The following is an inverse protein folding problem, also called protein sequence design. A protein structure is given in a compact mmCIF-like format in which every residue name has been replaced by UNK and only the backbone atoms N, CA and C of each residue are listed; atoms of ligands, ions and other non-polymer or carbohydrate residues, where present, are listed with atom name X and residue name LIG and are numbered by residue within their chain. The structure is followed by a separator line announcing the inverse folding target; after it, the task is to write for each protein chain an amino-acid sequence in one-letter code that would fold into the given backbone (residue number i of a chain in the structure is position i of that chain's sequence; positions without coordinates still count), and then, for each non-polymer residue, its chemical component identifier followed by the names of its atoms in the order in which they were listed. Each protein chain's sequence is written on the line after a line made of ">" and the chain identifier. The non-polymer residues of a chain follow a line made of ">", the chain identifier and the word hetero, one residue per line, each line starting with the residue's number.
data_IF_669334429010
#
_entry.id   IF_669334429010
#
_cell.length_a   1.000
_cell.length_b   1.000
_cell.length_c   1.000
_cell.angle_alpha   90.00
_cell.angle_beta   90.00
_cell.angle_gamma   90.00
#
_symmetry.space_group_name_H-M   'P 1'
#
loop_
_entity.id
_entity.type
_entity.pdbx_description
1 polymer ?
#
# COMPACT_ATOMS: atom_id res chain seq x y z
N UNK A 1 -4.13 23.84 17.56
CA UNK A 1 -2.58 24.24 16.71
C UNK A 1 -1.61 24.43 17.89
N UNK A 2 -0.42 23.90 18.30
CA UNK A 2 0.59 24.02 19.10
C UNK A 2 1.02 25.38 18.64
N UNK A 3 1.61 26.51 19.72
CA UNK A 3 2.17 27.44 19.59
C UNK A 3 3.49 27.58 20.24
N UNK A 4 4.63 27.18 19.20
CA UNK A 4 5.78 27.78 19.89
C UNK A 4 6.56 28.34 20.76
N UNK A 5 7.12 28.00 21.48
CA UNK A 5 7.74 28.97 22.33
C UNK A 5 8.11 30.81 21.82
N UNK A 6 9.09 30.73 20.66
CA UNK A 6 9.02 31.50 19.65
C UNK A 6 7.82 32.26 19.10
N UNK A 7 6.64 31.94 19.46
CA UNK A 7 5.40 32.30 18.83
C UNK A 7 4.86 33.30 19.90
N UNK A 8 5.12 33.31 21.29
CA UNK A 8 4.47 34.30 22.32
C UNK A 8 4.60 35.51 22.44
N UNK A 9 5.80 36.07 21.29
CA UNK A 9 5.84 37.68 20.92
C UNK A 9 4.81 37.93 20.25
N UNK A 10 3.77 37.30 19.89
CA UNK A 10 2.71 37.91 19.22
C UNK A 10 1.67 38.75 20.41
N UNK A 11 0.97 39.45 19.81
CA UNK A 11 0.01 40.21 20.19
C UNK A 11 -0.94 39.30 20.82
N UNK A 12 -1.93 39.91 22.01
CA UNK A 12 -2.85 39.04 22.61
C UNK A 12 -3.82 38.75 21.44
N UNK A 13 -4.47 40.05 20.27
CA UNK A 13 -5.13 39.70 19.36
C UNK A 13 -4.61 38.62 17.97
N UNK A 14 -3.53 38.60 18.10
CA UNK A 14 -3.10 37.30 17.32
C UNK A 14 -2.92 36.19 17.77
N UNK A 15 -2.98 36.05 18.90
CA UNK A 15 -3.10 34.53 19.57
C UNK A 15 -4.59 34.39 19.65
N UNK A 16 -5.34 35.32 19.47
CA UNK A 16 -7.11 34.59 19.45
C UNK A 16 -7.26 33.73 18.13
N UNK A 17 -6.29 33.68 17.20
CA UNK A 17 -6.80 33.06 15.96
C UNK A 17 -5.92 31.75 16.45
N UNK A 18 -5.01 31.32 16.95
CA UNK A 18 -4.87 30.09 17.49
C UNK A 18 -5.87 29.52 18.47
N UNK A 19 -6.33 29.97 19.41
CA UNK A 19 -6.84 29.76 20.70
C UNK A 19 -8.25 28.70 20.04
N UNK A 20 -8.00 27.44 20.88
CA UNK A 20 -9.13 26.47 20.39
C UNK A 20 -9.81 26.40 21.62
N UNK A 21 -11.11 25.58 21.41
CA UNK A 21 -11.51 24.92 22.87
C UNK A 21 -11.69 23.45 22.97
N UNK A 22 -10.88 23.32 24.44
CA UNK A 22 -11.35 22.02 25.10
C UNK A 22 -11.34 22.00 26.36
N UNK A 23 -12.62 20.52 26.38
CA UNK A 23 -13.27 20.58 27.97
C UNK A 23 -12.93 20.35 28.95
N UNK A 24 -11.27 19.62 29.10
CA UNK A 24 -10.26 19.24 30.02
C UNK A 24 -9.06 19.16 29.42
N UNK A 25 -8.09 19.99 30.13
CA UNK A 25 -6.74 19.66 29.41
C UNK A 25 -6.15 18.96 31.32
N UNK A 26 -5.42 18.47 30.85
CA UNK A 26 -4.32 17.95 32.12
C UNK A 26 -3.25 16.94 32.03
N UNK A 27 -2.36 17.34 33.06
CA UNK A 27 -1.08 16.56 33.01
C UNK A 27 -1.29 15.35 33.32
N UNK A 28 -0.82 14.21 32.93
CA UNK A 28 -0.86 12.98 33.31
C UNK A 28 0.66 12.21 33.05
N UNK A 29 1.13 12.32 34.37
CA UNK A 29 2.40 11.76 34.80
C UNK A 29 3.11 10.73 34.68
N UNK A 30 2.09 9.81 34.65
CA UNK A 30 2.66 8.50 34.08
C UNK A 30 2.95 8.38 32.56
N UNK A 31 2.64 9.17 31.98
CA UNK A 31 2.65 9.38 30.38
C UNK A 31 3.71 10.71 29.81
N UNK A 32 4.14 11.13 31.29
CA UNK A 32 4.56 12.43 31.15
C UNK A 32 4.16 13.23 30.03
N UNK A 33 2.47 13.46 29.90
CA UNK A 33 1.66 14.40 28.36
C UNK A 33 0.88 15.09 28.99
N UNK A 34 1.04 16.02 28.47
CA UNK A 34 -0.90 17.00 28.39
C UNK A 34 -1.67 16.14 27.47
N UNK A 35 -2.56 15.90 28.34
CA UNK A 35 -3.90 15.51 27.95
C UNK A 35 -4.63 16.72 27.43
N UNK A 36 -5.40 17.12 26.19
CA UNK A 36 -6.50 17.99 25.91
C UNK A 36 -7.74 16.88 25.57
N UNK A 37 -9.10 16.88 26.12
CA UNK A 37 -10.15 16.22 26.03
C UNK A 37 -11.29 17.41 25.27
N UNK A 38 -12.27 16.67 24.43
CA UNK A 38 -13.19 17.25 24.09
C UNK A 38 -13.12 18.70 23.01
N UNK A 39 -11.99 18.98 22.91
CA UNK A 39 -11.01 19.61 21.69
C UNK A 39 -12.15 19.74 20.50
N UNK A 40 -12.68 20.81 19.77
CA UNK A 40 -13.03 21.31 18.93
C UNK A 40 -12.43 20.93 17.18
N UNK A 41 -10.99 20.56 17.60
CA UNK A 41 -10.21 20.41 16.76
C UNK A 41 -9.95 18.67 15.54
N UNK A 42 -8.97 18.82 15.12
CA UNK A 42 -8.59 17.50 14.23
C UNK A 42 -8.43 16.61 15.81
N UNK A 43 -9.16 15.20 15.61
CA UNK A 43 -8.43 14.57 16.60
C UNK A 43 -7.28 13.86 16.20
N UNK A 44 -6.55 13.74 17.38
CA UNK A 44 -5.13 13.14 17.59
C UNK A 44 -5.06 11.64 18.05
N UNK A 45 -4.37 10.77 18.00
CA UNK A 45 -4.26 9.71 18.96
C UNK A 45 -2.98 9.42 18.91
N UNK A 46 -2.27 9.16 20.04
CA UNK A 46 -0.71 8.41 20.66
C UNK A 46 -0.82 6.86 20.46
N UNK A 47 0.09 5.94 19.65
CA UNK A 47 0.30 4.71 19.63
C UNK A 47 1.53 4.54 20.57
N UNK A 48 1.52 4.07 21.75
CA UNK A 48 2.64 3.68 22.45
C UNK A 48 2.88 2.17 22.39
N UNK A 49 4.11 2.31 21.74
CA UNK A 49 5.00 0.96 21.10
C UNK A 49 6.20 0.42 22.20
N UNK A 50 6.08 -0.56 23.04
CA UNK A 50 7.31 -1.38 23.57
C UNK A 50 7.60 -2.65 23.29
N UNK A 51 8.99 -2.66 23.93
CA UNK A 51 9.21 -3.93 23.38
C UNK A 51 10.58 -3.98 24.54
N UNK A 52 11.43 -5.30 24.76
CA UNK A 52 12.40 -5.65 25.17
C UNK A 52 13.60 -5.13 24.36
N UNK A 53 14.20 -4.71 23.72
CA UNK A 53 14.85 -4.21 23.32
C UNK A 53 14.40 -3.27 22.08
N UNK A 54 15.65 -1.66 21.93
CA UNK A 54 15.01 -0.99 21.51
C UNK A 54 15.28 -1.08 19.43
N UNK A 55 16.04 -2.38 18.85
CA UNK A 55 15.68 -2.33 17.60
C UNK A 55 14.20 -2.79 17.37
N UNK A 56 13.36 -3.64 18.09
CA UNK A 56 12.30 -4.49 18.63
C UNK A 56 11.57 -2.99 18.59
N UNK A 57 11.92 -2.09 19.25
CA UNK A 57 10.64 -1.04 19.17
C UNK A 57 10.83 -0.25 18.02
N UNK A 58 12.04 0.07 17.37
CA UNK A 58 11.94 0.43 15.93
C UNK A 58 11.39 0.24 15.13
N UNK A 59 11.25 -1.35 14.38
CA UNK A 59 10.24 -2.48 14.22
C UNK A 59 9.05 -2.05 14.35
N UNK A 60 8.76 -2.58 15.65
CA UNK A 60 7.27 -2.45 15.52
C UNK A 60 6.82 -0.86 15.89
N UNK A 61 7.41 -0.01 16.09
CA UNK A 61 6.74 1.56 15.44
C UNK A 61 6.67 1.51 14.06
N UNK A 62 7.39 1.02 13.35
CA UNK A 62 7.33 1.45 12.12
C UNK A 62 6.04 -0.03 11.50
N UNK A 63 5.94 -0.63 11.78
CA UNK A 63 4.91 -1.98 11.52
C UNK A 63 3.85 -0.86 12.09
N UNK A 64 3.63 -0.49 13.14
CA UNK A 64 2.06 0.12 13.80
C UNK A 64 2.28 1.49 12.80
N UNK A 65 2.88 2.44 12.54
CA UNK A 65 2.63 3.28 11.71
C UNK A 65 2.11 2.80 10.40
N UNK A 66 2.68 1.64 9.54
CA UNK A 66 2.50 1.25 8.13
C UNK A 66 0.99 0.69 8.66
N UNK A 67 0.41 0.18 9.74
CA UNK A 67 -1.33 -0.29 10.10
C UNK A 67 -1.30 0.66 10.04
N UNK A 68 -1.64 2.23 11.12
CA UNK A 68 -2.39 3.02 11.18
C UNK A 68 -2.39 3.64 9.51
N UNK A 69 -1.41 3.76 8.69
CA UNK A 69 -1.54 4.53 7.62
C UNK A 69 -2.09 3.77 6.71
N UNK A 70 -2.34 2.34 6.29
CA UNK A 70 -3.50 1.35 5.69
C UNK A 70 -4.77 1.38 6.17
N UNK A 71 -5.42 1.77 7.30
CA UNK A 71 -6.48 1.82 8.14
C UNK A 71 -6.84 3.23 7.84
N UNK A 72 -6.29 4.31 7.75
CA UNK A 72 -6.51 5.74 7.23
C UNK A 72 -6.53 5.67 5.54
N UNK A 73 -5.84 4.78 4.93
CA UNK A 73 -6.03 4.21 3.91
C UNK A 73 -7.92 4.11 3.37
N UNK A 74 -7.76 2.77 4.10
CA UNK A 74 -9.30 2.23 3.89
C UNK A 74 -9.80 2.78 3.92
N UNK A 75 -10.04 4.14 5.27
CA UNK A 75 -11.64 4.77 5.71
C UNK A 75 -12.42 5.76 5.13
N UNK A 76 -10.70 6.09 3.80
CA UNK A 76 -10.77 7.39 2.86
C UNK A 76 -11.27 7.22 1.63
N UNK A 77 -10.64 5.95 1.36
CA UNK A 77 -11.22 5.32 -0.50
C UNK A 77 -12.36 3.67 -0.37
N UNK A 78 -11.55 3.56 0.77
CA UNK A 78 -12.50 2.24 1.16
C UNK A 78 -11.42 0.51 0.42
N UNK A 79 -11.81 -0.20 0.47
CA UNK A 79 -11.01 -1.33 0.36
C UNK A 79 -11.90 -2.47 -0.46
N UNK A 80 -10.52 -3.48 -0.88
CA UNK A 80 -10.98 -4.76 -1.93
C UNK A 80 -10.69 -6.04 -1.39
N UNK A 81 -11.18 -7.00 -2.30
CA UNK A 81 -10.45 -8.23 -1.98
C UNK A 81 -8.87 -8.41 -1.95
N UNK A 82 -8.36 -8.67 -1.17
CA UNK A 82 -6.93 -8.97 -1.20
C UNK A 82 -6.40 -9.99 -1.79
N UNK A 83 -5.19 -10.87 -1.71
CA UNK A 83 -5.07 -11.92 -2.15
C UNK A 83 -4.76 -12.31 -3.31
N UNK A 84 -4.58 -11.43 -4.01
CA UNK A 84 -4.32 -11.05 -5.56
C UNK A 84 -5.45 -10.95 -6.17
N UNK A 85 -6.72 -11.30 -5.61
CA UNK A 85 -8.35 -11.63 -6.41
C UNK A 85 -8.46 -10.59 -7.30
N UNK A 86 -8.73 -9.24 -6.85
CA UNK A 86 -8.69 -7.90 -7.51
C UNK A 86 -7.71 -7.95 -9.11
N UNK A 87 -6.24 -8.08 -9.20
CA UNK A 87 -5.27 -8.23 -10.11
C UNK A 87 -5.75 -9.13 -10.90
N UNK A 88 -6.52 -10.40 -10.54
CA UNK A 88 -6.96 -11.37 -11.65
C UNK A 88 -7.58 -10.61 -12.34
N UNK A 89 -8.90 -10.51 -11.65
CA UNK A 89 -10.17 -9.98 -12.15
C UNK A 89 -10.22 -8.82 -13.18
N UNK A 90 -8.91 -7.66 -12.90
CA UNK A 90 -8.42 -6.90 -13.71
C UNK A 90 -7.96 -7.10 -14.94
N UNK A 91 -6.94 -8.27 -14.72
CA UNK A 91 -6.18 -8.95 -15.94
C UNK A 91 -7.43 -9.11 -16.70
N UNK A 92 -8.38 -10.26 -16.58
CA UNK A 92 -8.96 -10.75 -17.33
C UNK A 92 -10.35 -9.74 -17.90
N UNK A 93 -10.52 -8.69 -17.23
CA UNK A 93 -11.39 -7.35 -18.22
C UNK A 93 -9.93 -6.55 -19.28
N UNK A 94 -9.22 -6.67 -19.14
CA UNK A 94 -8.11 -5.91 -19.93
C UNK A 94 -7.78 -6.45 -21.38
N UNK A 95 -8.15 -8.45 -20.81
CA UNK A 95 -7.28 -9.12 -21.49
C UNK A 95 -8.93 -9.31 -22.51
N UNK A 96 -10.04 -9.14 -22.22
CA UNK A 96 -11.34 -9.10 -23.37
C UNK A 96 -10.98 -7.33 -24.19
N UNK A 97 -10.20 -6.65 -23.95
CA UNK A 97 -10.47 -5.58 -24.49
C UNK A 97 -9.45 -5.88 -25.65
N UNK A 98 -8.30 -6.81 -25.82
CA UNK A 98 -7.26 -7.23 -26.71
C UNK A 98 -7.87 -7.26 -27.82
N UNK A 99 -8.59 -7.50 -28.29
CA UNK A 99 -9.50 -8.29 -29.39
C UNK A 99 -9.76 -7.15 -30.46
N UNK A 100 -9.67 -5.61 -29.57
CA UNK A 100 -10.04 -4.30 -30.32
C UNK A 100 -9.07 -3.45 -30.62
N UNK A 101 -7.61 -4.11 -29.80
CA UNK A 101 -6.81 -3.68 -29.85
C UNK A 101 -5.07 -4.09 -31.53
N UNK A 102 -4.96 -3.35 -32.07
CA UNK A 102 -4.28 -4.20 -33.06
C UNK A 102 -3.03 -3.79 -32.94
N UNK A 103 -2.39 -4.67 -33.57
CA UNK A 103 -0.57 -4.57 -34.07
C UNK A 103 -0.18 -4.06 -32.69
N UNK A 104 1.63 -3.63 -32.88
CA UNK A 104 2.44 -3.99 -31.72
C UNK A 104 1.58 -3.29 -29.99
N UNK A 105 0.80 -2.60 -29.82
CA UNK A 105 -0.04 -2.34 -29.24
C UNK A 105 -0.74 -3.24 -28.31
N UNK A 106 -1.17 -4.31 -28.56
CA UNK A 106 -1.81 -5.63 -28.32
C UNK A 106 -0.71 -6.38 -27.42
N UNK A 107 0.69 -6.11 -27.74
CA UNK A 107 1.44 -6.80 -26.99
C UNK A 107 1.83 -6.14 -25.65
N UNK A 108 1.57 -4.86 -25.78
CA UNK A 108 1.80 -4.19 -24.53
C UNK A 108 0.36 -4.33 -23.43
N UNK A 109 -0.42 -5.07 -23.86
CA UNK A 109 -1.80 -5.36 -23.35
C UNK A 109 -1.06 -6.82 -22.78
N UNK A 110 -1.04 -7.89 -23.30
CA UNK A 110 -0.25 -8.61 -22.87
C UNK A 110 0.76 -8.90 -21.94
N UNK A 111 1.49 -8.05 -21.85
CA UNK A 111 2.37 -7.66 -20.70
C UNK A 111 1.98 -7.21 -19.49
N UNK A 112 0.95 -6.21 -19.83
CA UNK A 112 -0.11 -5.46 -18.34
C UNK A 112 -0.59 -7.10 -17.81
N UNK A 113 -1.74 -8.01 -18.19
CA UNK A 113 -1.83 -8.99 -18.43
C UNK A 113 -1.38 -9.42 -17.05
N UNK A 114 0.47 -10.01 -18.03
CA UNK A 114 0.90 -10.94 -17.43
C UNK A 114 1.10 -10.44 -16.06
N UNK A 115 1.80 -9.17 -16.14
CA UNK A 115 2.38 -8.59 -15.06
C UNK A 115 1.31 -8.65 -13.78
N UNK A 116 -0.14 -8.30 -14.08
CA UNK A 116 -1.01 -8.06 -12.58
C UNK A 116 -1.43 -10.03 -12.41
N UNK A 117 -0.92 -10.73 -13.31
CA UNK A 117 -0.77 -12.63 -12.81
C UNK A 117 0.16 -12.59 -11.90
N UNK A 118 1.05 -12.10 -12.10
CA UNK A 118 2.25 -12.13 -11.26
C UNK A 118 1.92 -12.01 -9.52
N UNK A 119 1.91 -11.43 -8.93
CA UNK A 119 1.82 -10.81 -7.63
C UNK A 119 0.69 -12.65 -6.64
N UNK A 120 -0.58 -12.76 -7.27
CA UNK A 120 -1.19 -13.98 -7.33
C UNK A 120 -0.28 -15.38 -7.56
N UNK A 121 -0.04 -15.23 -8.60
CA UNK A 121 1.59 -16.24 -8.75
C UNK A 121 2.63 -16.56 -7.66
N UNK A 122 3.02 -15.47 -7.20
CA UNK A 122 4.03 -15.41 -6.04
C UNK A 122 3.50 -16.08 -4.93
N UNK A 123 1.97 -15.43 -4.24
CA UNK A 123 1.70 -15.67 -3.21
C UNK A 123 1.40 -17.30 -3.13
N UNK A 124 0.93 -17.80 -4.17
CA UNK A 124 0.66 -19.45 -4.57
C UNK A 124 1.72 -20.39 -4.42
N UNK A 125 2.96 -19.56 -4.96
CA UNK A 125 4.33 -19.82 -4.88
C UNK A 125 5.19 -19.81 -3.51
N UNK A 126 5.07 -18.88 -3.05
CA UNK A 126 5.44 -18.85 -1.10
C UNK A 126 4.40 -19.99 -0.46
N UNK A 127 3.42 -20.47 -0.52
CA UNK A 127 2.34 -20.98 0.37
C UNK A 127 2.52 -22.69 -0.22
N UNK A 128 3.54 -23.17 -1.23
CA UNK A 128 4.36 -24.06 -1.83
C UNK A 128 3.30 -24.92 -2.66
N UNK A 129 2.27 -23.99 -3.00
CA UNK A 129 1.26 -24.99 -4.17
C UNK A 129 2.13 -24.75 -5.79
N UNK A 130 1.56 -25.31 -6.44
CA UNK A 130 1.56 -25.24 -8.29
C UNK A 130 0.96 -24.47 -8.68
N UNK A 131 1.82 -22.82 -8.92
CA UNK A 131 1.32 -21.79 -9.08
C UNK A 131 0.75 -21.94 -10.70
N UNK A 132 0.92 -22.77 -11.83
CA UNK A 132 0.29 -22.76 -13.30
C UNK A 132 -1.05 -23.11 -12.66
N UNK A 133 -1.45 -24.68 -12.14
CA UNK A 133 -2.68 -25.05 -11.38
C UNK A 133 -3.63 -24.20 -11.37
N UNK A 134 -3.11 -23.74 -9.49
CA UNK A 134 -3.97 -22.53 -8.62
C UNK A 134 -4.13 -21.52 -9.39
N UNK A 135 -3.56 -20.90 -10.61
CA UNK A 135 -3.69 -19.86 -10.81
C UNK A 135 -4.87 -19.98 -11.68
N UNK A 136 -5.14 -20.72 -12.61
CA UNK A 136 -5.77 -21.24 -13.81
C UNK A 136 -7.17 -21.66 -12.82
N UNK A 137 -7.12 -22.40 -12.08
CA UNK A 137 -8.45 -23.03 -10.71
C UNK A 137 -8.86 -21.63 -10.53
N UNK A 138 -8.40 -20.07 -9.82
CA UNK A 138 -8.87 -18.86 -9.97
C UNK A 138 -9.36 -18.52 -11.08
N UNK A 139 -8.76 -18.74 -12.37
CA UNK A 139 -9.32 -17.61 -13.14
C UNK A 139 -10.55 -18.49 -13.69
N UNK A 140 -10.57 -19.78 -13.58
CA UNK A 140 -11.85 -20.33 -14.44
C UNK A 140 -12.67 -20.48 -13.18
N UNK A 141 -12.90 -20.29 -12.11
CA UNK A 141 -13.26 -20.22 -10.97
C UNK A 141 -14.31 -19.02 -10.76
N UNK A 142 -13.36 -17.61 -10.91
CA UNK A 142 -13.66 -16.26 -11.21
C UNK A 142 -14.72 -16.01 -12.09
N UNK A 143 -14.54 -16.91 -13.23
CA UNK A 143 -15.42 -16.69 -14.47
C UNK A 143 -16.81 -17.07 -14.67
N UNK A 144 -16.66 -18.95 -13.93
CA UNK A 144 -17.83 -19.41 -13.68
C UNK A 144 -18.86 -18.46 -12.49
N UNK A 145 -18.16 -18.21 -11.66
CA UNK A 145 -19.32 -17.67 -10.77
C UNK A 145 -19.52 -16.11 -10.76
N UNK A 146 -18.87 -15.43 -11.68
CA UNK A 146 -18.78 -14.19 -11.83
C UNK A 146 -18.50 -13.23 -10.67
N UNK A 147 -17.43 -13.98 -9.91
CA UNK A 147 -17.60 -12.88 -8.67
C UNK A 147 -15.72 -12.76 -8.37
N UNK A 148 -15.30 -11.68 -8.47
CA UNK A 148 -14.45 -11.23 -8.66
C UNK A 148 -13.56 -11.00 -7.24
N UNK A 149 -14.02 -11.53 -6.13
CA UNK A 149 -13.45 -11.33 -5.17
C UNK A 149 -12.43 -12.89 -4.47
N UNK A 150 -12.46 -14.02 -5.63
CA UNK A 150 -12.12 -15.74 -5.64
C UNK A 150 -10.65 -15.16 -5.23
N UNK A 151 -10.18 -15.93 -4.71
CA UNK A 151 -8.22 -16.04 -4.58
C UNK A 151 -8.19 -17.33 -3.94
N UNK A 152 -7.40 -17.49 -3.54
CA UNK A 152 -6.08 -18.78 -3.18
C UNK A 152 -6.34 -18.42 -2.00
N UNK A 153 -6.91 -19.34 -0.86
CA UNK A 153 -6.65 -19.83 0.88
C UNK A 153 -5.25 -20.53 0.58
N UNK A 154 -4.49 -19.61 1.44
CA UNK A 154 -2.88 -19.93 1.47
C UNK A 154 -2.70 -21.58 2.71
N UNK A 155 -3.90 -21.20 3.46
CA UNK A 155 -4.18 -22.84 4.35
C UNK A 155 -4.45 -23.88 3.62
N UNK A 156 -5.28 -23.77 2.91
CA UNK A 156 -6.46 -25.02 2.33
C UNK A 156 -5.93 -25.44 0.80
N UNK A 157 -5.29 -24.55 0.10
CA UNK A 157 -4.74 -24.40 -1.18
C UNK A 157 -6.42 -24.45 -1.93
N UNK A 158 -7.54 -24.32 -1.76
CA UNK A 158 -8.64 -23.88 -2.25
C UNK A 158 -8.54 -22.49 -2.50
N UNK A 159 -9.62 -22.31 -3.90
CA UNK A 159 -10.52 -20.82 -4.02
C UNK A 159 -11.65 -20.94 -3.06
N UNK A 160 -11.49 -20.09 -2.65
CA UNK A 160 -11.91 -18.94 -1.38
C UNK A 160 -12.83 -17.63 -1.31
N UNK A 161 -13.64 -17.02 -1.16
CA UNK A 161 -14.12 -15.71 -1.14
C UNK A 161 -12.79 -15.07 -0.09
N UNK A 162 -12.17 -14.22 -0.76
CA UNK A 162 -10.97 -13.63 0.29
C UNK A 162 -11.76 -12.12 0.91
N UNK A 163 -13.18 -11.52 0.75
CA UNK A 163 -13.77 -11.14 1.99
C UNK A 163 -14.23 -11.74 3.02
N UNK A 164 -15.12 -12.96 2.69
CA UNK A 164 -15.58 -13.96 3.53
C UNK A 164 -14.40 -14.42 4.91
N UNK A 165 -12.96 -14.42 4.11
CA UNK A 165 -12.14 -14.56 4.81
C UNK A 165 -11.48 -13.22 5.83
N UNK A 166 -11.85 -12.60 5.53
CA UNK A 166 -11.46 -11.46 5.76
C UNK A 166 -9.78 -10.54 5.53
N UNK A 167 -10.06 -11.08 4.26
CA UNK A 167 -8.52 -10.90 3.39
C UNK A 167 -8.87 -9.46 2.33
N UNK A 168 -8.31 -8.36 2.87
CA UNK A 168 -8.53 -7.14 2.49
C UNK A 168 -7.44 -6.34 2.37
N UNK A 169 -7.21 -5.41 1.35
CA UNK A 169 -6.47 -4.46 1.14
C UNK A 169 -6.98 -3.07 0.97
N UNK A 170 -6.41 -1.76 1.17
CA UNK A 170 -6.74 -0.30 0.89
C UNK A 170 -6.68 -0.54 -0.65
N UNK A 171 -7.86 0.14 -1.15
CA UNK A 171 -8.12 0.27 -2.70
C UNK A 171 -6.87 1.41 -3.05
N UNK A 172 -6.43 2.29 -2.01
CA UNK A 172 -5.91 3.24 -2.69
C UNK A 172 -4.23 2.61 -2.98
N UNK A 173 -4.06 2.13 -2.04
CA UNK A 173 -2.54 0.87 -2.55
C UNK A 173 -2.36 0.24 -3.29
N UNK A 174 -3.38 -0.22 -4.07
CA UNK A 174 -3.28 -0.95 -5.30
C UNK A 174 -3.59 -0.39 -6.17
N UNK A 175 -4.16 0.89 -6.17
CA UNK A 175 -4.23 1.55 -7.22
C UNK A 175 -2.91 2.55 -7.18
N UNK A 176 -2.06 2.82 -6.42
CA UNK A 176 -0.87 3.50 -6.63
C UNK A 176 0.68 2.75 -7.08
N UNK A 177 0.06 1.29 -6.70
CA UNK A 177 0.62 0.71 -7.16
C UNK A 177 0.65 0.26 -8.74
N UNK A 178 -0.31 -0.26 -9.22
CA UNK A 178 -0.35 -0.64 -10.20
C UNK A 178 0.36 0.77 -11.49
N UNK A 179 -0.22 2.36 -10.73
CA UNK A 179 0.73 3.17 -11.33
C UNK A 179 1.73 3.70 -11.56
N UNK A 180 2.41 3.10 -9.81
CA UNK A 180 4.23 3.25 -10.23
C UNK A 180 4.36 2.40 -10.80
N UNK A 181 3.84 1.31 -10.89
CA UNK A 181 4.63 -0.37 -11.80
C UNK A 181 4.68 0.72 -13.09
N UNK A 182 3.31 1.12 -13.72
CA UNK A 182 3.48 1.50 -15.40
C UNK A 182 4.51 2.50 -14.86
N UNK A 183 4.21 3.52 -14.73
CA UNK A 183 5.62 5.06 -14.66
C UNK A 183 6.81 4.38 -14.80
N UNK A 184 7.35 3.38 -13.80
CA UNK A 184 8.62 3.02 -13.88
C UNK A 184 9.10 2.47 -14.89
N UNK A 185 7.99 1.26 -15.46
CA UNK A 185 8.15 0.92 -17.04
C UNK A 185 8.29 1.72 -17.90
N UNK A 186 7.42 2.53 -18.28
CA UNK A 186 7.33 3.40 -19.07
C UNK A 186 8.83 3.95 -18.97
N UNK A 187 9.42 4.65 -18.07
CA UNK A 187 10.43 5.29 -17.83
C UNK A 187 11.80 4.24 -18.15
N UNK A 188 11.94 2.67 -17.85
CA UNK A 188 12.79 2.24 -18.59
C UNK A 188 12.96 2.21 -19.64
N UNK A 189 11.74 1.74 -20.42
CA UNK A 189 11.30 1.71 -21.96
C UNK A 189 11.48 3.20 -22.94
N UNK A 190 12.01 4.07 -22.17
CA UNK A 190 12.27 5.48 -22.82
C UNK A 190 13.67 5.51 -22.89
N UNK A 191 14.58 4.62 -21.95
CA UNK A 191 16.02 4.84 -21.82
C UNK A 191 16.50 4.10 -23.57
N UNK A 192 17.48 5.15 -24.37
CA UNK A 192 17.78 4.51 -25.11
C UNK A 192 19.16 3.95 -25.54
N UNK A 193 20.12 4.88 -24.45
CA UNK A 193 21.44 4.97 -24.17
C UNK A 193 21.95 5.23 -23.15
N UNK A 194 22.56 3.91 -22.31
CA UNK A 194 23.56 3.85 -21.18
C UNK A 194 24.64 4.33 -21.29
N UNK A 195 25.49 5.57 -20.83
CA UNK A 195 26.72 5.73 -20.85
C UNK A 195 27.75 4.94 -19.19
N UNK A 196 28.14 4.63 -19.41
CA UNK A 196 28.93 4.32 -17.98
C UNK A 196 29.90 4.74 -17.74
N UNK A 197 30.42 5.54 -16.95
CA UNK A 197 31.80 6.35 -16.18
C UNK A 197 32.48 5.31 -16.55
N UNK A 198 33.97 5.33 -16.98
CA UNK A 198 35.31 4.93 -17.19
C UNK A 198 35.59 4.74 -15.57
N UNK A 199 35.89 4.01 -14.77
CA UNK A 199 36.76 4.08 -13.47
C UNK A 199 38.05 4.67 -13.42
N UNK A 200 38.46 5.32 -13.06
CA UNK A 200 39.72 6.26 -13.30
C UNK A 200 40.88 6.17 -12.35
N UNK A 201 40.71 4.33 -11.34
CA UNK A 201 41.55 3.97 -11.16
C UNK A 201 42.05 2.60 -11.51
N UNK A 202 42.29 2.82 -12.81
CA UNK A 202 43.17 2.03 -13.93
C UNK A 202 44.07 2.97 -14.73
N UNK A 203 44.20 3.86 -14.68
CA UNK A 203 45.30 5.30 -15.34
C UNK A 203 46.86 4.94 -14.70
N UNK A 204 47.24 4.48 -13.75
CA UNK A 204 48.33 4.59 -12.93
C UNK A 204 48.90 2.98 -13.26
N UNK A 205 49.40 2.50 -13.93
CA UNK A 205 50.38 1.39 -14.06
C UNK A 205 50.32 1.27 -15.57
N UNK A 206 50.87 1.86 -16.38
CA UNK A 206 52.09 1.99 -17.32
C UNK A 206 52.80 3.07 -17.96
#
# INVERSE_FOLDING_TARGET
>A
RMIKRNGLKKSLEELTRYIGFAQKVYEDNKLEQVRILGGKGKPMATVLVGAATQEVVGERARIAKDAASSVQATVKEGYIAGGGALEIATAQKIEGLRENIGGMSAYGVDCVVNALKRPLTQIINNAGYNPLEKLEEVIATQKKLNNTNLAIDCNTGNVADMLSLGVIDPMLVKYHAVKAAGEVAIAILRIDTIIRKKDESNIEEN
#
